data_IF_415988797793
#
_entry.id   IF_415988797793
#
_cell.length_a   1.000
_cell.length_b   1.000
_cell.length_c   1.000
_cell.angle_alpha   90.00
_cell.angle_beta   90.00
_cell.angle_gamma   90.00
#
_symmetry.space_group_name_H-M   'P 1'
#
loop_
_entity.id
_entity.type
_entity.pdbx_description
1 polymer ?
#
# COMPACT_ATOMS: atom_id res chain seq x y z
N UNK A 1 -5.81 25.42 10.39
CA UNK A 1 -5.06 23.90 9.52
C UNK A 1 -3.85 23.94 10.58
N UNK A 2 -3.93 22.82 11.49
CA UNK A 2 -2.61 22.85 11.94
C UNK A 2 -1.63 21.91 11.32
N UNK A 3 0.01 21.89 11.25
CA UNK A 3 0.82 22.09 10.66
C UNK A 3 0.63 20.30 10.09
N UNK A 4 0.20 19.49 11.37
CA UNK A 4 0.37 18.33 10.43
C UNK A 4 -0.76 18.18 9.69
N UNK A 5 -1.81 18.51 10.04
CA UNK A 5 -3.09 18.48 8.51
C UNK A 5 -2.09 18.52 7.14
N UNK A 6 -1.92 19.42 7.48
CA UNK A 6 -0.77 20.16 5.69
C UNK A 6 -0.05 19.22 5.38
N UNK A 7 0.77 18.29 6.19
CA UNK A 7 1.56 17.31 5.51
C UNK A 7 0.93 16.26 5.31
N UNK A 8 0.05 15.64 5.82
CA UNK A 8 -1.10 14.28 5.57
C UNK A 8 -1.76 14.79 4.46
N UNK A 9 -2.33 16.11 4.16
CA UNK A 9 -3.03 16.22 2.88
C UNK A 9 -2.11 15.79 1.36
N UNK A 10 -0.93 16.84 1.43
CA UNK A 10 -0.20 16.79 0.83
C UNK A 10 0.41 15.45 0.73
N UNK A 11 0.86 14.47 1.59
CA UNK A 11 1.11 13.47 1.01
C UNK A 11 -0.19 12.02 0.94
N UNK A 12 -1.20 12.65 1.35
CA UNK A 12 -2.42 11.93 0.47
C UNK A 12 -2.72 12.30 -0.73
N UNK A 13 -2.61 13.42 -1.53
CA UNK A 13 -2.55 13.86 -2.96
C UNK A 13 -1.37 13.40 -3.52
N UNK A 14 -0.24 12.98 -3.06
CA UNK A 14 0.92 12.38 -4.12
C UNK A 14 0.60 11.30 -3.72
N UNK A 15 -0.10 10.39 -2.82
CA UNK A 15 0.21 8.63 -2.88
C UNK A 15 -0.95 8.47 -3.26
N UNK A 16 -2.56 9.15 -3.34
CA UNK A 16 -3.13 9.00 -4.47
C UNK A 16 -3.02 9.42 -6.05
N UNK A 17 -1.98 10.05 -6.66
CA UNK A 17 -1.92 10.25 -7.58
C UNK A 17 -2.51 11.99 -8.18
N UNK A 18 -3.49 12.11 -7.18
CA UNK A 18 -4.54 13.51 -7.68
C UNK A 18 -3.82 14.56 -7.72
N UNK A 19 -2.29 14.82 -7.12
CA UNK A 19 -1.34 16.14 -7.54
C UNK A 19 -0.24 15.52 -7.02
N UNK A 20 0.80 15.35 -8.39
CA UNK A 20 2.15 15.30 -8.06
C UNK A 20 3.19 16.03 -8.27
N UNK A 21 2.64 17.05 -7.84
CA UNK A 21 3.62 18.60 -8.40
C UNK A 21 3.41 19.60 -7.57
N UNK A 22 4.29 20.17 -7.24
CA UNK A 22 3.75 21.56 -5.74
C UNK A 22 3.00 22.52 -6.33
N UNK A 23 2.61 22.85 -7.85
CA UNK A 23 2.00 23.74 -8.45
C UNK A 23 0.72 22.55 -8.71
N UNK A 24 0.90 21.63 -8.84
CA UNK A 24 -0.62 21.03 -9.02
C UNK A 24 -1.59 21.00 -7.63
N UNK A 25 -0.60 20.61 -6.61
CA UNK A 25 -0.91 20.62 -5.23
C UNK A 25 -1.22 21.90 -4.72
N UNK A 26 -0.64 22.80 -4.98
CA UNK A 26 -1.02 24.59 -4.82
C UNK A 26 -2.60 24.40 -5.47
N UNK A 27 -2.67 24.02 -6.67
CA UNK A 27 -4.17 24.50 -7.30
C UNK A 27 -4.79 23.57 -6.68
N UNK A 28 -4.76 22.66 -6.14
CA UNK A 28 -5.78 21.71 -5.35
C UNK A 28 -6.21 21.60 -4.20
N UNK A 29 -5.38 21.88 -3.66
CA UNK A 29 -5.38 22.37 -1.91
C UNK A 29 -6.25 24.15 -1.82
N UNK A 30 -5.53 25.40 -3.14
CA UNK A 30 -5.44 26.50 -2.50
C UNK A 30 -4.72 26.99 -1.50
N UNK A 31 -3.50 26.29 -0.89
CA UNK A 31 -3.18 26.86 -0.13
C UNK A 31 -1.64 27.61 -0.59
N UNK A 32 -0.56 28.66 -0.24
CA UNK A 32 0.29 29.18 -0.72
C UNK A 32 1.53 28.28 -0.88
N UNK A 33 1.67 28.83 -2.17
CA UNK A 33 3.03 28.08 -2.37
C UNK A 33 4.05 27.40 -1.47
N UNK A 34 4.54 28.32 -0.69
CA UNK A 34 4.98 28.72 0.64
C UNK A 34 4.70 27.59 1.67
N UNK A 35 3.72 27.37 1.96
CA UNK A 35 2.93 26.54 2.77
C UNK A 35 3.31 25.01 2.02
N UNK A 36 3.10 25.15 0.84
CA UNK A 36 3.07 23.73 0.13
C UNK A 36 4.38 23.15 0.07
N UNK A 37 5.52 23.64 -0.30
CA UNK A 37 6.69 23.81 -0.49
C UNK A 37 7.53 23.60 1.38
N UNK A 38 7.08 24.16 2.22
CA UNK A 38 7.42 23.63 3.43
C UNK A 38 7.08 22.37 3.75
N UNK A 39 5.59 22.10 3.61
CA UNK A 39 5.17 20.76 3.84
C UNK A 39 6.29 19.38 2.66
N UNK A 40 6.24 20.16 1.56
CA UNK A 40 7.03 19.00 0.98
C UNK A 40 8.07 18.63 1.12
N UNK A 41 9.12 19.27 2.15
CA UNK A 41 10.71 19.49 2.35
C UNK A 41 10.45 18.71 4.01
N UNK A 42 9.51 18.72 4.52
CA UNK A 42 9.64 18.16 5.75
C UNK A 42 9.13 16.67 5.39
N UNK A 43 8.24 16.68 4.35
CA UNK A 43 7.96 14.88 3.82
C UNK A 43 8.93 14.18 3.57
N UNK A 44 9.94 15.33 2.80
CA UNK A 44 11.02 14.85 2.12
C UNK A 44 12.25 14.58 3.56
N UNK A 45 12.36 15.57 3.86
CA UNK A 45 13.20 15.12 5.06
C UNK A 45 13.11 14.19 6.21
N UNK A 46 11.32 13.61 6.32
CA UNK A 46 11.11 12.55 6.76
C UNK A 46 11.38 11.12 6.34
N UNK A 47 11.82 11.66 4.46
CA UNK A 47 11.49 10.52 3.85
C UNK A 47 10.49 9.34 3.31
N UNK A 48 9.27 10.22 3.52
CA UNK A 48 8.19 10.38 3.03
C UNK A 48 7.56 10.27 1.52
N UNK A 49 8.10 11.60 0.76
CA UNK A 49 8.61 12.13 -0.39
C UNK A 49 9.47 12.12 -0.84
N UNK A 50 9.61 11.52 -2.26
CA UNK A 50 10.95 11.69 -3.06
C UNK A 50 10.64 12.72 -4.15
N UNK A 51 11.93 13.48 -4.68
CA UNK A 51 11.15 14.04 -6.23
C UNK A 51 12.38 12.86 -7.16
N UNK A 52 11.12 12.78 -8.05
CA UNK A 52 11.43 11.74 -9.42
C UNK A 52 11.78 12.66 -9.96
N UNK A 53 13.13 12.00 -10.93
CA UNK A 53 13.77 12.28 -11.75
C UNK A 53 12.72 13.04 -13.19
N UNK A 54 12.29 12.75 -12.93
CA UNK A 54 11.18 12.77 -14.00
C UNK A 54 10.65 14.50 -14.36
N UNK A 55 10.43 15.14 -15.29
CA UNK A 55 9.96 16.46 -14.58
C UNK A 55 8.94 16.44 -15.82
N UNK A 56 7.59 16.89 -15.35
CA UNK A 56 6.26 16.93 -15.93
C UNK A 56 6.12 18.47 -16.49
N UNK A 57 6.66 18.54 -17.96
CA UNK A 57 6.38 20.06 -18.46
C UNK A 57 5.17 20.31 -19.15
N UNK A 58 4.57 21.38 -18.51
CA UNK A 58 3.41 22.13 -18.49
C UNK A 58 3.51 23.28 -19.27
N UNK A 59 4.21 23.86 -19.88
CA UNK A 59 4.77 25.03 -21.09
C UNK A 59 5.53 26.55 -19.78
N UNK A 60 6.10 25.52 -19.13
CA UNK A 60 6.78 26.47 -18.18
C UNK A 60 8.10 26.13 -17.88
N UNK A 61 8.87 26.32 -16.85
CA UNK A 61 9.70 25.81 -15.81
C UNK A 61 9.59 24.49 -15.30
N UNK A 62 10.33 23.17 -16.12
CA UNK A 62 9.92 21.87 -15.77
C UNK A 62 9.86 21.57 -14.01
N UNK A 63 9.00 21.36 -13.74
CA UNK A 63 7.93 21.07 -12.09
C UNK A 63 8.83 19.76 -11.92
N UNK A 64 9.11 19.18 -10.89
CA UNK A 64 9.67 17.85 -10.45
C UNK A 64 8.45 17.16 -9.99
N UNK A 65 8.11 15.61 -10.46
CA UNK A 65 7.20 15.00 -9.99
C UNK A 65 7.55 14.33 -8.61
N UNK A 66 6.70 14.62 -7.38
CA UNK A 66 7.11 14.03 -6.31
C UNK A 66 6.18 13.01 -6.38
N UNK A 67 7.23 11.88 -5.86
CA UNK A 67 6.18 10.38 -5.66
C UNK A 67 6.46 9.94 -3.67
N UNK A 68 5.52 9.20 -3.36
CA UNK A 68 5.48 9.40 -2.08
C UNK A 68 6.92 8.08 -1.82
N UNK A 69 7.68 8.41 -1.19
CA UNK A 69 9.34 7.77 -0.99
C UNK A 69 8.74 6.82 0.51
N UNK A 70 7.44 7.13 1.02
CA UNK A 70 7.60 5.76 2.17
C UNK A 70 8.06 4.68 1.54
N UNK A 71 9.07 3.91 2.17
CA UNK A 71 9.31 2.57 2.17
C UNK A 71 8.35 1.79 2.13
N UNK A 72 7.17 2.43 1.70
CA UNK A 72 5.97 1.60 0.81
C UNK A 72 6.71 1.40 -0.68
N UNK A 73 7.33 0.14 -0.67
CA UNK A 73 7.48 -0.94 -1.45
C UNK A 73 5.69 -0.76 -1.91
N UNK A 74 5.65 -1.41 -3.28
CA UNK A 74 4.69 -1.95 -3.70
C UNK A 74 3.92 -2.62 -2.55
N UNK A 75 2.49 -2.26 -2.72
CA UNK A 75 1.49 -3.10 -1.61
C UNK A 75 1.04 -4.38 -2.39
N UNK A 76 1.12 -5.49 -1.58
CA UNK A 76 0.50 -6.81 -2.15
C UNK A 76 -0.54 -6.66 -1.59
N UNK A 77 -1.66 -6.97 -2.85
CA UNK A 77 -3.06 -7.01 -2.31
C UNK A 77 -3.51 -8.36 -2.93
N UNK A 78 -4.29 -9.37 -1.47
CA UNK A 78 -4.62 -10.12 -1.47
C UNK A 78 -5.23 -10.74 -1.46
N UNK A 79 -6.11 -11.61 -2.02
CA UNK A 79 -7.70 -12.03 -1.76
C UNK A 79 -7.76 -13.49 -1.96
N UNK A 80 -8.09 -14.22 -0.64
CA UNK A 80 -8.20 -15.38 -0.23
C UNK A 80 -9.82 -15.96 -0.44
N UNK A 81 -9.97 -16.65 -1.60
CA UNK A 81 -11.02 -17.54 -1.29
C UNK A 81 -11.14 -19.28 -1.03
N UNK A 82 -12.17 -19.88 -0.87
CA UNK A 82 -12.08 -21.56 -0.24
C UNK A 82 -10.96 -22.08 -0.49
N UNK A 83 -10.45 -22.00 -2.24
CA UNK A 83 -9.88 -23.12 -2.85
C UNK A 83 -8.83 -22.41 -3.51
N UNK A 84 -8.96 -20.87 -3.81
CA UNK A 84 -7.73 -20.04 -4.92
C UNK A 84 -7.76 -18.89 -3.63
N UNK A 85 -6.68 -18.45 -3.90
CA UNK A 85 -6.07 -16.81 -3.66
C UNK A 85 -5.69 -15.93 -5.07
N UNK A 86 -6.18 -14.50 -5.05
CA UNK A 86 -5.17 -14.12 -6.02
C UNK A 86 -4.34 -13.28 -5.06
N UNK A 87 -3.31 -13.01 -5.91
CA UNK A 87 -1.92 -11.87 -5.36
C UNK A 87 -1.49 -10.96 -6.86
N UNK A 88 -1.52 -9.47 -6.69
CA UNK A 88 -1.27 -8.72 -7.24
C UNK A 88 -0.28 -7.44 -6.65
N UNK A 89 0.83 -7.25 -7.20
CA UNK A 89 1.01 -6.08 -6.43
C UNK A 89 1.20 -4.53 -7.30
N UNK A 90 0.59 -3.56 -6.35
CA UNK A 90 0.39 -2.20 -7.06
C UNK A 90 2.06 -1.77 -7.22
N UNK A 91 2.02 -0.52 -8.14
CA UNK A 91 3.17 0.27 -8.69
C UNK A 91 2.29 1.44 -8.34
N UNK A 92 3.11 2.27 -7.57
CA UNK A 92 2.36 3.99 -7.54
C UNK A 92 2.50 4.29 -9.16
N UNK A 93 3.36 4.39 -9.91
CA UNK A 93 3.67 4.71 -11.27
C UNK A 93 2.92 4.06 -12.16
N UNK A 94 2.27 2.33 -11.83
CA UNK A 94 2.11 1.74 -12.78
C UNK A 94 0.53 1.34 -12.74
N UNK A 95 0.03 1.52 -11.40
CA UNK A 95 -1.03 1.21 -10.57
C UNK A 95 -1.18 -0.35 -10.33
N UNK A 96 -2.29 -0.89 -11.17
CA UNK A 96 -2.37 -2.79 -9.73
C UNK A 96 -1.78 -3.27 -10.88
N UNK A 97 -0.85 -4.52 -10.84
CA UNK A 97 -0.06 -5.53 -11.52
C UNK A 97 -1.10 -6.50 -12.21
N UNK A 98 -0.77 -7.58 -13.03
CA UNK A 98 -1.66 -8.82 -13.17
C UNK A 98 -1.24 -9.87 -12.05
N UNK A 99 -3.13 -9.95 -11.27
CA UNK A 99 -3.39 -11.01 -10.71
C UNK A 99 -2.66 -12.05 -11.05
N UNK A 100 -1.84 -12.75 -10.32
CA UNK A 100 -1.25 -14.26 -10.38
C UNK A 100 -2.48 -14.81 -8.86
N UNK A 101 -3.18 -15.99 -9.83
CA UNK A 101 -3.58 -17.39 -8.74
C UNK A 101 -2.68 -18.02 -8.13
N UNK A 102 -3.01 -18.65 -6.79
CA UNK A 102 -2.49 -19.15 -5.74
C UNK A 102 -3.19 -19.92 -5.70
N UNK A 103 -2.76 -21.26 -5.61
CA UNK A 103 -3.68 -22.71 -5.37
C UNK A 103 -3.85 -22.90 -3.55
N UNK A 104 -4.52 -22.65 -3.24
CA UNK A 104 -4.95 -22.70 -1.47
C UNK A 104 -5.81 -23.58 -0.88
N UNK A 105 -6.04 -24.50 0.31
CA UNK A 105 -7.22 -24.51 0.63
C UNK A 105 -7.23 -23.52 2.23
N UNK A 106 -8.36 -23.16 2.26
CA UNK A 106 -8.47 -22.08 3.18
C UNK A 106 -8.37 -22.99 4.73
N UNK A 107 -9.09 -24.47 4.67
CA UNK A 107 -9.22 -25.22 5.19
C UNK A 107 -8.06 -25.76 6.27
N UNK A 108 -6.87 -25.72 5.32
CA UNK A 108 -5.59 -26.14 6.13
C UNK A 108 -5.28 -25.42 7.17
N UNK A 109 -5.45 -23.98 7.44
CA UNK A 109 -5.27 -23.21 8.40
C UNK A 109 -4.77 -21.84 7.77
N UNK A 110 -4.36 -20.71 9.31
CA UNK A 110 -4.48 -19.64 8.61
C UNK A 110 -2.76 -19.96 8.48
N UNK A 111 -1.59 -20.84 8.94
CA UNK A 111 -0.39 -20.72 9.00
C UNK A 111 -0.08 -21.23 7.73
N UNK A 112 -0.73 -22.72 7.16
CA UNK A 112 -0.51 -22.96 5.81
C UNK A 112 -0.97 -22.13 4.60
N UNK A 113 -1.71 -21.53 4.50
CA UNK A 113 -2.28 -20.35 3.93
C UNK A 113 -1.48 -18.87 3.79
N UNK A 114 -1.08 -18.16 5.02
CA UNK A 114 -0.52 -17.55 4.98
C UNK A 114 1.11 -17.63 4.61
N UNK A 115 1.45 -18.99 4.62
CA UNK A 115 2.83 -19.01 3.85
C UNK A 115 2.73 -19.23 2.38
N UNK A 116 1.77 -19.36 2.03
CA UNK A 116 1.78 -19.70 0.42
C UNK A 116 1.89 -18.20 0.20
N UNK A 117 1.05 -17.42 0.74
CA UNK A 117 0.86 -16.23 0.43
C UNK A 117 2.02 -15.36 0.46
N UNK A 118 2.71 -15.25 1.48
CA UNK A 118 3.96 -14.71 1.67
C UNK A 118 5.06 -15.55 0.59
N UNK A 119 5.25 -16.56 0.47
CA UNK A 119 6.09 -17.04 -0.30
C UNK A 119 5.84 -16.68 -2.24
N UNK A 120 4.58 -16.72 -2.56
CA UNK A 120 3.73 -16.14 -3.83
C UNK A 120 3.97 -14.35 -4.03
N UNK A 121 3.86 -13.33 -2.76
CA UNK A 121 4.47 -12.06 -2.54
C UNK A 121 6.05 -12.09 -2.68
N UNK A 122 6.91 -12.64 -2.47
CA UNK A 122 8.12 -12.97 -2.46
C UNK A 122 8.77 -13.31 -3.61
N UNK A 123 7.62 -14.00 -4.60
CA UNK A 123 8.07 -14.49 -5.81
C UNK A 123 7.72 -13.37 -7.32
N UNK A 124 6.77 -12.50 -6.64
CA UNK A 124 6.26 -11.74 -7.36
C UNK A 124 7.42 -10.17 -7.30
N UNK A 125 8.10 -9.99 -6.33
CA UNK A 125 8.94 -9.13 -5.68
C UNK A 125 9.82 -9.18 -6.29
N UNK A 126 10.69 -10.47 -6.55
CA UNK A 126 11.94 -10.41 -7.01
C UNK A 126 11.51 -10.91 -8.86
N UNK A 127 10.38 -11.02 -9.59
CA UNK A 127 9.79 -10.93 -10.84
C UNK A 127 9.64 -9.62 -11.20
N UNK A 128 9.33 -9.01 -10.29
CA UNK A 128 8.93 -7.57 -10.60
C UNK A 128 10.24 -6.39 -10.51
N UNK A 129 10.91 -6.52 -9.42
CA UNK A 129 12.50 -6.11 -8.84
C UNK A 129 12.00 -5.19 -8.17
N UNK A 130 10.84 -4.96 -7.07
CA UNK A 130 10.13 -4.16 -6.31
C UNK A 130 10.28 -4.60 -4.63
N UNK A 131 10.24 -3.73 -3.63
CA UNK A 131 9.80 -4.19 -2.84
C UNK A 131 8.36 -4.00 -2.12
N UNK A 132 7.94 -4.63 -1.50
CA UNK A 132 6.58 -5.12 -1.01
C UNK A 132 7.09 -3.83 0.47
N UNK A 133 6.34 -3.49 0.91
CA UNK A 133 5.80 -2.23 2.20
C UNK A 133 5.34 -2.42 2.84
N UNK A 134 4.00 -3.35 2.38
CA UNK A 134 2.59 -3.52 2.89
C UNK A 134 1.83 -4.50 2.26
N UNK A 135 0.38 -5.03 2.91
CA UNK A 135 -0.43 -5.76 2.73
C UNK A 135 -1.72 -5.56 3.17
N UNK A 136 -2.74 -5.71 2.05
CA UNK A 136 -3.63 -5.78 2.11
C UNK A 136 -4.59 -7.35 1.94
N UNK A 137 -5.12 -7.87 2.77
CA UNK A 137 -5.93 -9.00 2.80
C UNK A 137 -7.18 -8.92 3.06
N UNK A 138 -7.83 -9.89 1.87
CA UNK A 138 -9.19 -10.04 2.16
C UNK A 138 -9.65 -11.31 2.47
N UNK A 139 -10.16 -11.60 3.70
CA UNK A 139 -10.66 -13.08 3.79
C UNK A 139 -11.97 -13.23 3.11
N UNK A 140 -12.28 -14.45 3.35
CA UNK A 140 -13.74 -15.12 3.11
C UNK A 140 -14.97 -15.21 4.54
N UNK A 141 -14.42 -14.53 4.95
CA UNK A 141 -14.94 -14.63 6.40
C UNK A 141 -15.39 -12.94 7.30
N UNK A 142 -15.91 -13.33 8.29
CA UNK A 142 -16.54 -12.10 8.82
C UNK A 142 -15.14 -11.39 9.84
N UNK A 143 -14.85 -10.15 9.54
CA UNK A 143 -13.55 -10.13 10.29
C UNK A 143 -14.18 -8.69 11.37
N UNK A 144 -14.00 -8.49 12.63
CA UNK A 144 -14.15 -7.13 13.20
C UNK A 144 -14.55 -5.76 13.01
N UNK A 145 -15.23 -5.04 13.95
CA UNK A 145 -15.03 -3.59 13.36
C UNK A 145 -13.72 -3.08 12.79
N UNK A 146 -12.44 -3.35 13.32
CA UNK A 146 -11.35 -2.82 13.80
C UNK A 146 -10.87 -3.30 12.37
N UNK A 147 -11.58 -4.49 11.77
CA UNK A 147 -10.52 -4.92 10.88
C UNK A 147 -9.40 -6.13 10.79
N UNK A 148 -9.26 -6.68 11.71
CA UNK A 148 -7.76 -7.41 12.13
C UNK A 148 -8.13 -8.82 12.40
N UNK A 149 -9.64 -8.82 12.91
CA UNK A 149 -9.60 -10.27 13.83
C UNK A 149 -10.67 -11.01 12.54
N UNK A 150 -10.33 -12.59 12.46
CA UNK A 150 -11.74 -12.98 11.83
C UNK A 150 -12.68 -13.11 13.18
N UNK A 151 -14.06 -13.35 12.91
CA UNK A 151 -14.92 -13.51 13.92
C UNK A 151 -16.08 -14.89 13.53
N UNK A 152 -15.80 -15.76 14.04
CA UNK A 152 -16.45 -16.86 13.67
C UNK A 152 -16.55 -17.38 12.25
N UNK A 153 -15.78 -17.66 11.47
CA UNK A 153 -15.98 -17.94 10.03
C UNK A 153 -16.58 -19.31 10.14
N UNK A 154 -17.89 -19.67 9.52
CA UNK A 154 -18.29 -21.14 8.99
C UNK A 154 -17.68 -22.15 8.59
N UNK A 155 -16.72 -21.53 7.50
CA UNK A 155 -15.31 -22.18 6.14
C UNK A 155 -14.40 -22.12 6.78
N UNK A 156 -14.00 -21.57 7.71
CA UNK A 156 -12.44 -21.52 7.75
C UNK A 156 -11.67 -22.23 9.48
N UNK A 157 -11.84 -23.38 9.37
CA UNK A 157 -11.22 -24.01 10.61
C UNK A 157 -9.73 -23.44 10.90
N UNK A 158 -10.07 -22.72 12.37
CA UNK A 158 -9.01 -22.41 13.04
C UNK A 158 -8.24 -20.96 12.23
N UNK A 159 -8.97 -20.01 11.61
CA UNK A 159 -9.27 -18.51 11.62
C UNK A 159 -10.27 -17.62 12.64
N UNK A 160 -10.99 -18.68 13.54
CA UNK A 160 -11.52 -18.24 14.71
C UNK A 160 -10.43 -17.45 15.34
N UNK A 161 -10.83 -15.82 15.47
CA UNK A 161 -10.06 -14.97 16.66
C UNK A 161 -8.68 -14.99 16.47
N UNK A 162 -8.40 -15.17 15.24
CA UNK A 162 -6.93 -14.74 14.34
C UNK A 162 -6.68 -13.24 14.10
N UNK A 163 -5.90 -12.82 14.83
CA UNK A 163 -5.46 -11.24 13.79
C UNK A 163 -4.59 -11.52 12.98
N UNK A 164 -5.31 -11.47 12.24
CA UNK A 164 -4.52 -11.56 10.63
C UNK A 164 -3.22 -10.82 10.24
N UNK A 165 -3.40 -9.15 10.42
CA UNK A 165 -2.34 -8.50 10.33
C UNK A 165 -1.29 -8.75 11.42
N UNK A 166 -0.99 -8.96 12.63
CA UNK A 166 -0.44 -9.53 13.29
C UNK A 166 -0.17 -10.76 12.79
N UNK A 167 -0.65 -11.79 12.26
CA UNK A 167 0.21 -12.99 11.71
C UNK A 167 0.63 -12.69 10.35
N UNK A 168 0.67 -12.19 9.58
CA UNK A 168 1.11 -11.70 8.29
C UNK A 168 2.61 -10.60 9.16
N UNK A 169 2.45 -9.79 9.92
CA UNK A 169 3.95 -8.78 10.33
C UNK A 169 4.57 -9.97 11.30
N UNK A 170 3.76 -10.90 11.39
CA UNK A 170 5.38 -12.29 12.20
C UNK A 170 5.48 -12.67 11.08
N UNK A 171 5.41 -13.13 10.27
CA UNK A 171 5.96 -14.02 9.09
C UNK A 171 6.57 -13.58 8.07
N UNK A 172 5.99 -12.41 7.46
CA UNK A 172 6.84 -11.66 6.40
C UNK A 172 7.09 -10.05 7.28
N UNK A 173 7.35 -9.76 8.16
CA UNK A 173 7.69 -8.58 8.76
C UNK A 173 7.29 -7.26 8.60
N UNK A 174 5.92 -7.26 7.36
CA UNK A 174 5.37 -6.16 6.57
C UNK A 174 4.28 -6.33 7.10
N UNK A 175 3.81 -4.63 7.10
CA UNK A 175 2.60 -4.45 8.06
C UNK A 175 1.07 -4.15 7.16
N UNK A 176 0.24 -5.11 8.15
CA UNK A 176 -1.17 -5.33 7.37
C UNK A 176 -2.27 -4.98 7.59
#
# INVERSE_FOLDING_TARGET
MATHDVDETVLTLIGSGQADTRPAIVKQTGLAPSTISAAVSRLVEAGKVAEADESVSTGGRRARRLVTSDGAGALALVELGAHHGLVALTDPARGIGVASSLLIDIAAGPQAVLDAVVEEVARQEEAAGVRVGGLALAVPGPVDADRSRVIRPARMPGWDGINVAEAVTEQCGLPA
#
